data_IF_231233315966
#
_entry.id   IF_231233315966
#
_cell.length_a   1.000
_cell.length_b   1.000
_cell.length_c   1.000
_cell.angle_alpha   90.00
_cell.angle_beta   90.00
_cell.angle_gamma   90.00
#
_symmetry.space_group_name_H-M   'P 1'
#
loop_
_entity.id
_entity.type
_entity.pdbx_description
1 polymer ?
#
# COMPACT_ATOMS: atom_id res chain seq x y z
N UNK A 1 17.93 38.41 25.42
CA UNK A 1 17.44 38.07 24.07
C UNK A 1 16.55 36.13 24.59
N UNK A 2 15.51 36.50 24.41
CA UNK A 2 14.88 35.41 24.50
C UNK A 2 14.65 34.18 23.63
N UNK A 3 14.27 33.12 23.92
CA UNK A 3 14.69 31.73 22.88
C UNK A 3 13.02 31.69 21.95
N UNK A 4 13.43 31.70 20.89
CA UNK A 4 12.44 31.27 20.10
C UNK A 4 12.65 29.81 20.39
N UNK A 5 12.00 29.12 21.06
CA UNK A 5 12.36 27.71 21.84
C UNK A 5 11.25 26.94 20.52
N UNK A 6 10.76 27.70 19.05
CA UNK A 6 10.03 26.58 17.85
C UNK A 6 10.68 27.37 16.89
N UNK A 7 10.76 26.14 15.78
CA UNK A 7 10.94 26.89 14.68
C UNK A 7 9.65 27.25 14.22
N UNK A 8 9.30 28.59 13.35
CA UNK A 8 8.44 29.07 12.63
C UNK A 8 7.63 28.04 11.13
N UNK A 9 6.57 27.85 11.16
CA UNK A 9 5.94 26.94 10.07
C UNK A 9 6.69 27.25 8.87
N UNK A 10 6.99 28.58 8.83
CA UNK A 10 7.91 28.04 7.35
C UNK A 10 9.20 27.74 7.38
N UNK A 11 10.28 27.88 8.66
CA UNK A 11 11.13 27.03 8.62
C UNK A 11 10.52 25.19 8.91
N UNK A 12 10.08 25.21 9.77
CA UNK A 12 9.25 23.70 9.52
C UNK A 12 9.35 23.45 8.22
N UNK A 13 8.61 24.06 7.39
CA UNK A 13 8.10 23.46 5.98
C UNK A 13 9.43 23.97 4.80
N UNK A 14 10.37 24.63 5.15
CA UNK A 14 11.37 24.64 4.04
C UNK A 14 12.38 23.72 4.71
N UNK A 15 12.57 23.09 5.96
CA UNK A 15 13.26 21.65 6.31
C UNK A 15 12.52 20.41 6.27
N UNK A 16 11.38 20.30 6.04
CA UNK A 16 10.44 19.42 5.54
C UNK A 16 11.11 19.46 3.47
N UNK A 17 11.00 20.70 2.48
CA UNK A 17 10.96 20.68 1.77
C UNK A 17 12.08 20.18 1.45
N UNK A 18 13.57 21.03 2.09
CA UNK A 18 14.73 20.49 1.67
C UNK A 18 15.16 18.68 2.42
N UNK A 19 14.56 18.69 3.16
CA UNK A 19 14.56 16.73 3.68
C UNK A 19 14.49 15.91 2.55
N UNK A 20 12.70 16.33 1.83
CA UNK A 20 12.42 15.87 0.30
C UNK A 20 12.75 16.08 -0.60
N UNK A 21 14.03 17.37 -0.73
CA UNK A 21 14.89 17.59 -1.87
C UNK A 21 15.98 16.75 -1.94
N UNK A 22 16.55 16.26 -0.73
CA UNK A 22 17.77 15.13 -0.73
C UNK A 22 17.47 13.62 -0.85
N UNK A 23 16.72 13.76 -2.49
CA UNK A 23 16.91 11.63 -2.96
C UNK A 23 18.31 11.44 -3.27
N UNK A 24 19.15 12.05 -3.32
CA UNK A 24 21.03 11.71 -3.71
C UNK A 24 21.37 10.19 -3.76
N UNK A 25 20.74 9.86 -2.11
CA UNK A 25 21.55 8.48 -1.07
C UNK A 25 20.41 7.53 -2.51
N UNK A 26 19.29 7.52 -3.06
CA UNK A 26 19.05 6.77 -3.82
C UNK A 26 19.47 5.95 -4.91
N UNK A 27 20.42 7.06 -5.63
CA UNK A 27 21.20 6.78 -6.23
C UNK A 27 22.69 5.41 -6.56
N UNK A 28 22.82 5.57 -5.28
CA UNK A 28 24.25 4.24 -4.78
C UNK A 28 23.01 3.34 -4.24
N UNK A 29 22.36 2.89 -4.03
CA UNK A 29 21.54 1.76 -3.38
C UNK A 29 21.72 0.44 -4.06
N UNK A 30 22.76 -0.17 -3.45
CA UNK A 30 22.97 -1.63 -3.85
C UNK A 30 21.80 -2.73 -3.98
N UNK A 31 21.66 -3.82 -4.04
CA UNK A 31 20.57 -4.53 -4.05
C UNK A 31 19.96 -5.01 -3.11
N UNK A 32 20.84 -4.70 -1.53
CA UNK A 32 20.82 -5.05 -0.42
C UNK A 32 19.70 -3.52 0.01
N UNK A 33 20.07 -2.41 0.05
CA UNK A 33 19.64 -1.29 0.45
C UNK A 33 18.23 -1.26 -0.01
N UNK A 34 18.18 -1.42 -1.95
CA UNK A 34 17.17 -1.75 -2.22
C UNK A 34 15.90 -2.90 -1.22
N UNK A 35 16.16 -4.16 -1.11
CA UNK A 35 15.01 -5.20 -0.15
C UNK A 35 14.94 -4.56 0.87
N UNK A 36 15.66 -3.85 2.01
CA UNK A 36 16.28 -2.91 3.11
C UNK A 36 14.77 -2.07 2.91
N UNK A 37 14.86 -1.13 1.83
CA UNK A 37 14.23 0.09 1.43
C UNK A 37 12.32 -0.57 1.44
N UNK A 38 12.47 -1.45 0.67
CA UNK A 38 11.37 -1.86 0.39
C UNK A 38 10.60 -3.19 1.72
N UNK A 39 11.64 -3.50 2.45
CA UNK A 39 10.88 -4.22 3.58
C UNK A 39 10.60 -2.87 5.03
N UNK A 40 10.99 -1.90 5.11
CA UNK A 40 11.14 -1.00 5.64
C UNK A 40 9.82 0.15 5.43
N UNK A 41 9.51 -0.14 3.49
CA UNK A 41 8.49 1.13 3.34
C UNK A 41 7.16 0.48 3.45
N UNK A 42 7.05 -1.19 2.92
CA UNK A 42 5.82 -2.32 2.98
C UNK A 42 5.76 -2.07 4.44
N UNK A 43 6.12 -2.46 5.74
CA UNK A 43 5.88 -2.19 7.14
C UNK A 43 5.19 -1.06 7.44
N UNK A 44 5.68 0.29 6.66
CA UNK A 44 5.01 1.43 6.93
C UNK A 44 3.26 1.68 5.93
N UNK A 45 3.53 0.32 4.83
CA UNK A 45 2.01 0.57 4.26
C UNK A 45 1.64 -0.43 5.04
N UNK A 46 1.66 -1.84 5.26
CA UNK A 46 1.11 -2.51 6.46
C UNK A 46 0.72 -1.96 7.58
N UNK A 47 1.24 -1.01 8.46
CA UNK A 47 0.46 0.01 9.57
C UNK A 47 -0.44 0.71 8.72
N UNK A 48 -0.44 1.04 7.55
CA UNK A 48 -1.45 1.76 7.23
C UNK A 48 -2.77 1.34 6.91
N UNK A 49 -2.54 0.10 6.43
CA UNK A 49 -3.44 -0.96 6.25
C UNK A 49 -4.12 -1.61 7.43
N UNK A 50 -3.44 -1.97 8.64
CA UNK A 50 -3.90 -2.05 10.39
C UNK A 50 -4.81 -1.05 10.70
N UNK A 51 -4.11 0.32 10.44
CA UNK A 51 -4.91 1.47 11.01
C UNK A 51 -6.83 1.77 10.57
N UNK A 52 -6.91 2.07 9.24
CA UNK A 52 -7.87 1.67 8.81
C UNK A 52 -8.91 0.41 9.00
N UNK A 53 -8.53 -0.45 9.07
CA UNK A 53 -9.40 -2.07 9.46
C UNK A 53 -9.62 -1.82 10.42
N UNK A 54 -8.87 -1.22 11.33
CA UNK A 54 -9.20 -1.31 13.00
C UNK A 54 -10.22 0.06 13.70
N UNK A 55 -9.79 0.85 12.49
CA UNK A 55 -11.10 2.55 12.71
C UNK A 55 -11.90 2.55 12.86
N UNK A 56 -12.58 2.55 14.33
CA UNK A 56 -14.09 2.20 14.12
C UNK A 56 -14.43 4.24 14.67
N UNK A 57 -13.69 4.70 13.86
CA UNK A 57 -13.70 6.32 13.55
C UNK A 57 -14.83 6.65 13.83
N UNK A 58 -15.61 6.82 15.11
CA UNK A 58 -16.77 7.58 15.12
C UNK A 58 -17.20 8.69 14.02
N UNK A 59 -18.16 8.96 13.43
CA UNK A 59 -18.62 9.28 12.61
C UNK A 59 -18.72 10.85 12.94
N UNK A 60 -17.57 12.12 12.60
CA UNK A 60 -17.27 13.01 12.05
C UNK A 60 -17.89 13.31 11.02
N UNK A 61 -19.01 13.41 10.77
CA UNK A 61 -19.96 13.53 9.81
C UNK A 61 -19.15 14.79 8.99
N UNK A 62 -18.52 14.66 7.71
CA UNK A 62 -18.12 15.63 6.79
C UNK A 62 -16.49 15.05 6.88
N UNK A 63 -15.83 14.55 7.63
CA UNK A 63 -14.43 14.44 8.05
C UNK A 63 -13.99 13.14 8.06
N UNK A 64 -13.81 12.06 7.26
CA UNK A 64 -13.56 10.50 7.11
C UNK A 64 -11.82 10.78 7.19
N UNK A 65 -11.57 11.16 7.85
CA UNK A 65 -9.42 10.72 8.16
C UNK A 65 -9.46 9.21 7.36
N UNK A 66 -10.13 7.89 7.52
CA UNK A 66 -9.74 6.63 6.71
C UNK A 66 -9.49 7.14 5.25
N UNK A 67 -10.84 7.95 4.75
CA UNK A 67 -10.49 8.41 3.42
C UNK A 67 -9.02 8.69 2.83
N UNK A 68 -8.13 9.87 3.77
CA UNK A 68 -7.26 10.09 3.53
C UNK A 68 -6.04 9.22 3.48
N UNK A 69 -5.70 8.18 4.63
CA UNK A 69 -4.96 7.05 4.84
C UNK A 69 -5.41 5.93 3.68
N UNK A 70 -6.54 5.73 3.33
CA UNK A 70 -6.51 4.54 2.55
C UNK A 70 -6.04 5.06 0.96
N UNK A 71 -6.15 6.09 0.73
CA UNK A 71 -5.57 6.90 -1.07
C UNK A 71 -3.95 7.16 -0.64
N UNK A 72 -3.54 7.71 0.37
CA UNK A 72 -1.89 7.57 0.77
C UNK A 72 -1.55 6.53 0.96
N UNK A 73 -1.94 5.42 1.77
CA UNK A 73 -1.61 4.01 1.60
C UNK A 73 -1.38 3.35 0.03
N UNK A 74 -2.13 3.69 -1.03
CA UNK A 74 -2.19 3.31 -1.93
C UNK A 74 -1.73 4.01 -3.22
N UNK A 75 -0.89 5.15 -2.85
CA UNK A 75 -0.82 5.93 -3.32
C UNK A 75 1.36 5.62 -3.03
N UNK A 76 1.68 5.01 -1.75
CA UNK A 76 2.49 4.27 -1.99
C UNK A 76 2.95 3.54 -2.39
N UNK A 77 1.94 2.46 -1.90
CA UNK A 77 1.89 0.78 -2.29
C UNK A 77 2.14 0.77 -3.73
N UNK A 78 1.09 2.08 -4.54
CA UNK A 78 1.92 2.18 -6.18
C UNK A 78 3.11 2.20 -6.60
N UNK A 79 3.51 3.36 -5.69
CA UNK A 79 5.31 3.73 -5.82
C UNK A 79 6.48 2.70 -5.50
N UNK A 80 6.22 2.11 -4.63
CA UNK A 80 6.90 0.67 -4.05
C UNK A 80 6.51 -0.40 -6.07
N UNK A 81 5.34 -1.00 -5.89
CA UNK A 81 5.26 -2.08 -7.12
C UNK A 81 6.01 -1.08 -8.56
N UNK A 82 5.86 0.44 -8.77
CA UNK A 82 6.88 1.05 -9.84
C UNK A 82 8.56 1.00 -9.42
N UNK A 83 8.78 1.18 -8.05
CA UNK A 83 10.51 1.09 -8.04
C UNK A 83 10.82 -0.57 -8.25
N UNK A 84 9.72 -1.68 -8.21
CA UNK A 84 9.77 -2.82 -8.18
C UNK A 84 10.19 -3.03 -9.84
N UNK A 85 9.75 -2.21 -10.84
CA UNK A 85 9.31 -2.58 -11.71
C UNK A 85 10.56 -2.11 -12.86
N UNK A 86 11.06 -0.72 -12.04
CA UNK A 86 12.60 -0.28 -12.52
C UNK A 86 12.67 1.37 -11.62
N UNK A 87 13.82 0.65 -10.50
CA UNK A 87 14.31 1.50 -9.74
C UNK A 87 15.02 2.53 -10.03
N UNK A 88 15.75 2.04 -11.25
CA UNK A 88 16.85 3.32 -11.43
C UNK A 88 15.69 4.62 -12.09
N UNK A 89 14.53 4.20 -13.19
CA UNK A 89 14.11 4.93 -13.68
C UNK A 89 13.04 5.60 -12.47
N UNK A 90 12.89 5.15 -11.83
CA UNK A 90 11.45 5.28 -11.04
C UNK A 90 12.26 6.54 -9.69
N UNK A 91 13.33 5.97 -9.36
CA UNK A 91 14.43 6.53 -8.39
C UNK A 91 14.50 8.28 -8.90
N UNK A 92 15.15 8.49 -10.22
CA UNK A 92 15.73 9.22 -10.95
C UNK A 92 14.75 10.48 -11.00
N UNK A 93 13.50 10.38 -10.95
CA UNK A 93 12.27 10.83 -11.46
C UNK A 93 12.17 11.47 -10.06
N UNK A 94 11.95 10.77 -8.76
CA UNK A 94 11.86 11.00 -7.49
C UNK A 94 13.40 12.05 -6.93
N UNK A 95 14.05 11.96 -7.33
CA UNK A 95 15.50 12.75 -7.51
C UNK A 95 15.40 14.06 -8.70
N UNK A 96 14.13 13.82 -9.38
CA UNK A 96 13.94 15.28 -10.51
C UNK A 96 13.53 16.51 -9.61
N UNK A 97 13.70 17.92 -10.15
CA UNK A 97 13.62 19.11 -9.69
C UNK A 97 11.93 19.58 -10.29
N UNK A 98 11.42 18.11 -11.32
CA UNK A 98 10.40 18.50 -11.58
C UNK A 98 9.27 17.80 -10.89
N UNK A 99 8.23 18.46 -9.59
CA UNK A 99 7.36 17.74 -9.18
C UNK A 99 6.24 17.31 -10.00
N UNK A 100 5.87 17.69 -11.27
CA UNK A 100 4.95 16.49 -11.87
C UNK A 100 5.60 14.75 -11.86
N UNK A 101 6.85 15.05 -12.21
CA UNK A 101 7.13 13.46 -12.36
C UNK A 101 7.44 12.94 -11.37
N UNK A 102 6.87 13.13 -10.21
CA UNK A 102 6.52 12.37 -8.87
C UNK A 102 5.08 11.93 -8.46
N UNK A 103 4.48 12.48 -9.39
CA UNK A 103 2.66 12.02 -9.27
C UNK A 103 2.86 10.59 -8.91
N UNK A 104 1.65 9.98 -8.29
CA UNK A 104 0.90 8.82 -8.37
C UNK A 104 0.39 8.66 -10.15
N UNK A 105 -0.15 10.00 -10.51
CA UNK A 105 -0.13 9.87 -12.06
C UNK A 105 0.74 8.45 -12.74
N UNK A 106 2.12 9.21 -12.53
CA UNK A 106 3.48 8.31 -13.21
C UNK A 106 3.47 7.06 -12.44
N UNK A 107 3.60 7.06 -11.48
CA UNK A 107 4.08 5.41 -10.67
C UNK A 107 2.63 4.61 -11.36
N UNK A 108 1.61 5.08 -11.06
CA UNK A 108 0.39 4.15 -11.90
C UNK A 108 0.54 3.89 -13.19
N UNK A 109 1.07 4.97 -14.05
CA UNK A 109 1.02 4.48 -15.51
C UNK A 109 2.25 3.52 -15.77
N UNK A 110 3.72 3.16 -15.34
CA UNK A 110 4.65 2.11 -14.87
C UNK A 110 4.05 1.17 -14.24
N UNK A 111 2.68 1.15 -13.60
CA UNK A 111 1.78 -0.50 -12.93
C UNK A 111 0.95 -0.67 -14.04
N UNK A 112 0.45 0.03 -14.42
CA UNK A 112 -0.63 -0.61 -16.03
C UNK A 112 0.31 -0.72 -16.93
N UNK A 113 0.86 -0.10 -17.63
CA UNK A 113 1.98 -0.67 -18.68
C UNK A 113 2.65 -2.10 -18.47
N UNK A 114 3.14 -2.62 -17.50
CA UNK A 114 3.87 -3.69 -16.82
C UNK A 114 2.59 -4.96 -16.57
N UNK A 115 1.40 -4.50 -15.84
CA UNK A 115 0.16 -5.54 -14.80
C UNK A 115 -0.37 -5.93 -16.31
N UNK A 116 -0.51 -4.97 -17.37
CA UNK A 116 -1.15 -5.60 -18.95
C UNK A 116 -0.42 -6.16 -19.54
N UNK A 117 0.59 -6.69 -19.66
CA UNK A 117 1.64 -8.21 -19.62
C UNK A 117 1.92 -8.99 -18.97
N UNK A 118 1.10 -9.01 -17.99
CA UNK A 118 1.38 -10.31 -16.59
C UNK A 118 -0.10 -10.99 -16.40
N UNK A 119 -0.88 -10.01 -16.70
CA UNK A 119 -2.76 -10.63 -16.19
C UNK A 119 -3.52 -10.95 -17.31
N UNK A 120 -4.45 -11.49 -16.74
CA UNK A 120 -5.47 -11.48 -17.76
C UNK A 120 -6.38 -9.63 -18.04
N UNK A 121 -6.91 -9.54 -19.42
CA UNK A 121 -7.90 -8.58 -19.76
C UNK A 121 -8.63 -7.97 -19.15
N UNK A 122 -9.23 -8.88 -18.47
CA UNK A 122 -10.52 -9.01 -17.64
C UNK A 122 -9.59 -8.38 -15.98
N UNK A 123 -8.99 -9.29 -15.33
CA UNK A 123 -8.14 -8.73 -14.92
C UNK A 123 -7.36 -7.00 -14.71
N UNK A 124 -6.60 -6.90 -15.74
CA UNK A 124 -6.25 -5.46 -16.00
C UNK A 124 -7.07 -4.55 -15.80
N UNK A 125 -8.27 -4.80 -16.63
CA UNK A 125 -9.91 -4.02 -16.58
C UNK A 125 -10.08 -3.54 -15.02
N UNK A 126 -9.92 -4.54 -14.32
CA UNK A 126 -10.78 -4.50 -13.33
C UNK A 126 -9.57 -3.54 -12.53
N UNK A 127 -8.63 -4.19 -12.41
CA UNK A 127 -7.40 -3.48 -11.51
C UNK A 127 -7.34 -1.85 -11.68
N UNK A 128 -7.28 -1.67 -13.08
CA UNK A 128 -7.16 -0.25 -13.56
C UNK A 128 -8.30 0.38 -13.12
N UNK A 129 -9.82 -0.24 -13.19
CA UNK A 129 -10.70 0.42 -12.70
C UNK A 129 -10.90 1.11 -11.34
N UNK A 130 -10.40 0.20 -10.25
CA UNK A 130 -10.15 0.06 -9.26
C UNK A 130 -8.78 1.34 -8.52
N UNK A 131 -7.83 0.71 -9.24
CA UNK A 131 -7.04 2.08 -9.21
C UNK A 131 -7.34 3.62 -9.50
N UNK A 132 -7.70 3.37 -10.77
CA UNK A 132 -8.19 4.98 -10.98
C UNK A 132 -9.49 5.29 -10.30
N UNK A 133 -10.38 4.93 -9.24
CA UNK A 133 -11.07 4.99 -8.46
C UNK A 133 -10.65 5.48 -7.33
N UNK A 134 -9.47 4.80 -7.01
CA UNK A 134 -8.85 5.40 -5.90
C UNK A 134 -8.04 6.97 -6.09
N UNK A 135 -7.62 6.79 -7.45
CA UNK A 135 -6.76 8.04 -7.43
C UNK A 135 -7.72 9.48 -7.77
N UNK A 136 -8.73 9.17 -8.18
CA UNK A 136 -9.87 9.97 -8.79
C UNK A 136 -10.33 10.62 -7.01
N UNK A 137 -10.66 9.72 -6.16
CA UNK A 137 -11.17 9.72 -4.63
C UNK A 137 -9.92 10.71 -3.74
N UNK A 138 -8.61 10.82 -4.21
CA UNK A 138 -7.13 11.26 -3.60
C UNK A 138 -7.77 12.48 -4.00
N UNK A 139 -8.06 12.49 -5.14
CA UNK A 139 -7.77 14.17 -5.85
C UNK A 139 -8.80 14.76 -5.39
N UNK A 140 -10.02 14.08 -4.95
CA UNK A 140 -11.39 15.19 -4.40
C UNK A 140 -11.46 14.80 -2.55
N UNK A 141 -10.97 14.39 -2.03
CA UNK A 141 -10.39 14.51 -0.59
C UNK A 141 -10.99 15.92 -0.02
N UNK A 142 -10.14 16.73 -0.55
CA UNK A 142 -10.49 18.21 0.15
C UNK A 142 -11.68 18.86 -0.18
N UNK A 143 -12.40 18.60 -1.29
CA UNK A 143 -13.91 19.09 -1.82
C UNK A 143 -15.32 18.66 -1.65
N UNK A 144 -15.21 16.95 -1.53
CA UNK A 144 -16.53 16.58 -1.19
C UNK A 144 -16.23 14.96 -0.78
N UNK A 145 -16.94 14.63 0.62
CA UNK A 145 -16.38 13.34 0.91
C UNK A 145 -17.48 12.32 0.31
N UNK A 146 -16.70 11.27 -0.66
CA UNK A 146 -17.43 9.87 -1.14
C UNK A 146 -18.70 9.79 -1.19
N UNK A 147 -19.38 9.65 -2.10
CA UNK A 147 -20.55 8.98 -2.44
C UNK A 147 -20.21 7.66 -3.23
N UNK A 148 -20.50 6.31 -2.02
CA UNK A 148 -20.40 4.48 -2.64
C UNK A 148 -18.89 4.22 -2.41
N UNK A 149 -18.12 4.87 -1.48
CA UNK A 149 -16.43 4.09 -1.12
C UNK A 149 -16.78 3.20 -0.12
N UNK A 150 -17.61 3.50 1.20
CA UNK A 150 -18.37 2.62 1.92
C UNK A 150 -19.17 1.65 1.54
N UNK A 151 -19.19 1.05 0.47
CA UNK A 151 -19.81 0.10 -0.34
C UNK A 151 -19.07 -1.69 -0.22
N UNK A 152 -19.38 -2.29 0.80
CA UNK A 152 -18.75 -3.28 0.81
C UNK A 152 -17.83 -3.91 -0.40
N UNK A 153 -18.51 -3.72 -1.23
CA UNK A 153 -17.92 -4.32 -2.58
C UNK A 153 -16.91 -3.79 -3.04
N UNK A 154 -16.78 -2.28 -3.03
CA UNK A 154 -15.45 -1.50 -3.32
C UNK A 154 -14.54 -1.87 -2.33
N UNK A 155 -14.70 -2.02 -0.80
CA UNK A 155 -13.52 -2.32 -0.14
C UNK A 155 -13.53 -3.99 -0.53
N UNK A 156 -13.59 -4.90 -0.46
CA UNK A 156 -13.16 -6.07 -1.57
C UNK A 156 -12.58 -5.94 -2.24
N UNK A 157 -12.63 -5.35 -3.80
CA UNK A 157 -12.35 -4.93 -4.85
C UNK A 157 -10.58 -4.44 -4.37
N UNK A 158 -10.85 -3.71 -3.60
CA UNK A 158 -9.48 -2.74 -3.27
C UNK A 158 -8.57 -3.85 -2.23
N UNK A 159 -9.10 -4.61 -1.88
CA UNK A 159 -8.26 -5.76 -0.84
C UNK A 159 -7.91 -7.21 -2.07
N UNK A 160 -9.03 -7.29 -2.88
CA UNK A 160 -8.40 -8.18 -4.32
C UNK A 160 -7.36 -7.88 -5.05
N UNK A 161 -7.56 -5.94 -5.75
CA UNK A 161 -5.91 -5.73 -6.02
C UNK A 161 -4.70 -5.49 -5.17
N UNK A 162 -4.76 -5.41 -4.07
CA UNK A 162 -3.98 -5.63 -3.28
C UNK A 162 -3.39 -6.72 -3.27
N UNK A 163 -3.84 -8.15 -3.10
CA UNK A 163 -3.59 -9.74 -2.98
C UNK A 163 -2.78 -9.68 -4.42
N UNK A 164 -3.63 -9.05 -5.53
CA UNK A 164 -2.73 -9.38 -6.95
C UNK A 164 -1.24 -8.78 -6.94
N UNK A 165 -1.49 -7.26 -6.76
CA UNK A 165 -0.37 -6.33 -6.38
C UNK A 165 0.86 -6.94 -5.74
N UNK A 166 0.13 -7.77 -4.45
CA UNK A 166 1.44 -8.21 -3.56
C UNK A 166 2.21 -9.04 -4.07
N UNK A 167 1.37 -10.50 -4.95
CA UNK A 167 2.15 -11.68 -5.38
C UNK A 167 2.83 -11.34 -6.20
N UNK A 168 2.36 -10.48 -7.59
CA UNK A 168 2.80 -9.99 -8.85
C UNK A 168 4.06 -9.25 -9.10
N UNK A 169 4.63 -8.93 -7.79
CA UNK A 169 5.70 -7.86 -7.51
C UNK A 169 6.49 -8.40 -6.33
N UNK A 170 5.87 -9.76 -5.88
CA UNK A 170 6.92 -10.58 -4.91
C UNK A 170 7.56 -9.73 -3.51
N UNK A 171 6.26 -9.12 -3.09
CA UNK A 171 6.37 -8.17 -1.70
C UNK A 171 5.88 -9.57 -0.51
N UNK A 172 6.94 -9.48 0.23
CA UNK A 172 6.50 -10.48 1.66
C UNK A 172 6.13 -9.34 2.60
N UNK A 173 4.95 -10.20 2.88
CA UNK A 173 3.86 -9.33 3.87
C UNK A 173 4.14 -10.27 5.33
N UNK A 174 4.02 -9.51 6.40
CA UNK A 174 4.12 -10.27 7.71
C UNK A 174 2.50 -10.99 7.36
N UNK A 175 2.67 -11.89 8.38
CA UNK A 175 1.13 -12.75 8.78
C UNK A 175 0.21 -11.94 8.84
N UNK A 176 -0.30 -11.12 10.07
CA UNK A 176 -0.52 -10.11 9.88
C UNK A 176 -1.57 -9.21 9.12
N UNK A 177 -1.02 -8.61 7.96
CA UNK A 177 -1.20 -8.04 6.93
C UNK A 177 -2.08 -8.87 5.95
N UNK A 178 -1.14 -10.13 5.33
CA UNK A 178 -1.99 -11.75 4.80
C UNK A 178 -3.76 -11.40 5.71
N UNK A 179 -3.37 -11.83 7.02
CA UNK A 179 -4.77 -11.59 7.87
C UNK A 179 -5.99 -10.66 7.17
N UNK A 180 -5.22 -9.38 7.55
CA UNK A 180 -6.01 -8.41 7.44
C UNK A 180 -6.61 -8.23 6.22
N UNK A 181 -5.94 -8.86 4.97
CA UNK A 181 -6.64 -8.56 3.75
C UNK A 181 -7.52 -9.88 3.10
N UNK A 182 -7.33 -10.78 4.11
CA UNK A 182 -8.48 -12.19 3.83
C UNK A 182 -9.19 -11.68 4.69
N UNK A 183 -9.46 -11.75 5.91
CA UNK A 183 -10.22 -11.45 6.76
C UNK A 183 -11.53 -9.98 5.53
N UNK A 184 -11.08 -9.18 5.53
CA UNK A 184 -11.97 -7.97 5.08
C UNK A 184 -12.41 -8.22 3.40
N UNK A 185 -11.43 -9.45 2.72
CA UNK A 185 -12.20 -9.91 1.21
C UNK A 185 -13.64 -10.61 2.10
N UNK A 186 -13.47 -11.88 2.92
CA UNK A 186 -14.50 -12.86 3.69
C UNK A 186 -15.08 -11.93 4.23
N UNK A 187 -15.35 -10.70 4.91
CA UNK A 187 -16.12 -10.20 5.99
C UNK A 187 -17.28 -9.44 4.61
N UNK A 188 -16.89 -9.05 3.64
CA UNK A 188 -17.41 -8.29 2.62
C UNK A 188 -17.93 -9.49 1.27
N UNK A 189 -18.74 -10.67 2.24
CA UNK A 189 -19.01 -11.53 0.81
C UNK A 189 -20.06 -11.27 0.34
N UNK A 190 -20.84 -11.30 -1.30
CA UNK A 190 -21.84 -11.22 -1.77
C UNK A 190 -22.99 -10.79 -1.43
N UNK A 191 -23.60 -10.06 -1.29
CA UNK A 191 -24.94 -9.97 -0.21
C UNK A 191 -25.99 -9.43 -1.22
N UNK A 192 -25.82 -8.95 -2.68
CA UNK A 192 -26.83 -8.28 -3.29
C UNK A 192 -26.14 -8.39 -4.71
N UNK A 193 -27.03 -7.88 -5.63
CA UNK A 193 -26.81 -7.84 -7.00
C UNK A 193 -26.32 -6.59 -8.11
N UNK A 194 -25.84 -5.58 -6.91
CA UNK A 194 -24.13 -4.80 -6.61
C UNK A 194 -23.11 -4.94 -6.45
N UNK A 195 -22.88 -6.19 -6.63
CA UNK A 195 -21.39 -6.91 -6.59
C UNK A 195 -20.75 -6.93 -8.26
N UNK A 196 -19.28 -6.42 -8.33
CA UNK A 196 -18.17 -6.69 -9.28
C UNK A 196 -18.45 -8.06 -9.83
N UNK A 197 -18.30 -7.85 -11.19
CA UNK A 197 -18.16 -9.22 -11.49
C UNK A 197 -16.57 -9.88 -11.44
N UNK A 198 -17.15 -11.22 -11.20
CA UNK A 198 -15.63 -11.94 -10.94
C UNK A 198 -14.99 -12.23 -12.12
N UNK A 199 -13.58 -11.98 -11.75
CA UNK A 199 -12.64 -11.74 -12.73
C UNK A 199 -11.08 -12.85 -12.19
N UNK A 200 -11.35 -13.07 -11.29
CA UNK A 200 -10.58 -14.49 -11.02
C UNK A 200 -9.36 -13.74 -10.35
N UNK A 201 -9.60 -12.30 -9.46
CA UNK A 201 -8.54 -11.94 -8.59
C UNK A 201 -8.75 -13.20 -7.46
N UNK A 202 -9.48 -13.71 -6.74
CA UNK A 202 -9.64 -14.76 -5.86
C UNK A 202 -8.46 -15.55 -5.69
N UNK A 203 -7.92 -16.13 -6.44
CA UNK A 203 -6.53 -16.89 -6.79
C UNK A 203 -5.55 -16.51 -6.14
N UNK A 204 -5.18 -15.21 -6.24
CA UNK A 204 -3.93 -14.02 -5.51
C UNK A 204 -4.25 -14.37 -4.33
N UNK A 205 -5.43 -14.12 -3.52
CA UNK A 205 -5.79 -14.24 -2.13
C UNK A 205 -5.59 -15.80 -1.50
N UNK A 206 -5.88 -16.84 -2.26
CA UNK A 206 -5.79 -18.08 -2.34
C UNK A 206 -3.95 -18.57 -2.29
N UNK A 207 -3.07 -18.02 -3.21
CA UNK A 207 -1.46 -17.49 -2.70
C UNK A 207 -1.08 -17.44 -2.05
N UNK A 208 -1.42 -16.14 -1.88
CA UNK A 208 -1.35 -15.54 -0.11
C UNK A 208 -1.29 -16.39 1.08
N UNK A 209 -2.32 -17.04 1.29
CA UNK A 209 -2.82 -17.77 2.22
C UNK A 209 -2.17 -18.94 1.97
N UNK A 210 -1.54 -19.79 1.11
CA UNK A 210 -0.56 -20.53 0.90
C UNK A 210 0.90 -20.19 1.64
N UNK A 211 1.33 -18.84 1.36
CA UNK A 211 2.20 -18.32 2.25
C UNK A 211 2.25 -18.55 3.61
N UNK A 212 1.39 -18.01 4.21
CA UNK A 212 0.96 -18.26 5.78
C UNK A 212 1.59 -19.87 6.21
N UNK A 213 0.87 -20.66 5.26
CA UNK A 213 0.70 -22.32 5.62
C UNK A 213 2.37 -22.94 6.15
N UNK A 214 3.36 -22.15 5.51
CA UNK A 214 4.95 -22.50 5.24
C UNK A 214 5.76 -22.23 6.46
N UNK A 215 4.55 -20.65 6.64
CA UNK A 215 5.57 -20.02 8.03
C UNK A 215 5.71 -20.88 9.34
N UNK A 216 4.76 -21.54 9.59
CA UNK A 216 4.99 -22.61 10.83
C UNK A 216 5.98 -23.27 10.93
N UNK A 217 7.47 -22.60 11.40
CA UNK A 217 8.59 -23.34 11.59
C UNK A 217 8.25 -24.72 13.02
N UNK A 218 9.14 -25.54 12.96
CA UNK A 218 8.83 -26.37 13.95
C UNK A 218 9.19 -26.38 15.30
N UNK A 219 8.47 -26.76 16.11
CA UNK A 219 8.64 -26.24 18.04
C UNK A 219 9.95 -26.66 17.76
N UNK A 220 10.68 -25.80 18.27
CA UNK A 220 12.26 -26.37 18.54
C UNK A 220 11.60 -26.98 20.13
N UNK A 221 11.89 -28.49 20.46
CA UNK A 221 11.80 -29.08 21.53
C UNK A 221 13.06 -28.58 22.63
N UNK A 222 13.31 -27.50 23.14
CA UNK A 222 13.90 -27.30 24.13
C UNK A 222 13.81 -28.45 25.28
N UNK A 223 14.87 -29.86 24.75
CA UNK A 223 15.12 -30.30 25.64
C UNK A 223 15.95 -29.44 27.21
N UNK A 224 14.69 -30.04 28.19
CA UNK A 224 15.39 -29.39 29.55
C UNK A 224 16.53 -30.55 29.90
N UNK A 225 17.29 -30.19 29.76
CA UNK A 225 18.13 -30.95 30.89
C UNK A 225 18.17 -30.34 32.17
N UNK A 226 17.92 -31.28 33.70
CA UNK A 226 18.00 -31.09 34.75
C UNK A 226 19.27 -30.08 35.09
N UNK A 227 19.04 -29.53 36.16
CA UNK A 227 20.24 -28.54 36.67
C UNK A 227 20.41 -29.31 38.19
N UNK A 228 21.88 -29.92 37.83
CA UNK A 228 22.21 -30.64 39.26
C UNK A 228 22.87 -29.73 40.04
N UNK A 229 21.96 -29.68 41.06
CA UNK A 229 22.87 -28.46 42.44
C UNK A 229 23.84 -29.58 42.97
#
# INVERSE_FOLDING_TARGET
MSSEKYLSFNQITEECKKFYEVYESFSNFTDWNKERFFKDNFAIFSKYVDLYSKSNFERIHDMTIEYSLIGISFELFIKLCALKIDWNNCSNMYGSKNKKDKSFGFAKKCVFEDLEKRIDGNQFTRCKEVIDYIHVQRNNFVHSSFKGQNHYAVWKQMFLVMALLIDTYSFEPKNDLVNHIVENIEKNTVISGLDFEDVGLIDYVNRLKGKLSVSCDPEIEVESKPIDW
#
